data_IF_841842940895
#
_entry.id   IF_841842940895
#
_cell.length_a   1.000
_cell.length_b   1.000
_cell.length_c   1.000
_cell.angle_alpha   90.00
_cell.angle_beta   90.00
_cell.angle_gamma   90.00
#
_symmetry.space_group_name_H-M   'P 1'
#
loop_
_entity.id
_entity.type
_entity.pdbx_description
1 polymer ?
#
# COMPACT_ATOMS: atom_id res chain seq x y z
N UNK A 1 -14.26 -43.01 -31.62
CA UNK A 1 -14.14 -43.23 -29.63
C UNK A 1 -12.72 -42.52 -30.09
N UNK A 2 -11.70 -43.12 -30.27
CA UNK A 2 -10.91 -42.41 -30.35
C UNK A 2 -10.37 -40.79 -30.61
N UNK A 3 -11.33 -40.36 -30.82
CA UNK A 3 -11.14 -38.65 -31.25
C UNK A 3 -11.80 -38.12 -29.86
N UNK A 4 -12.84 -38.66 -29.46
CA UNK A 4 -13.57 -38.23 -28.06
C UNK A 4 -12.11 -37.83 -26.79
N UNK A 5 -11.56 -39.55 -26.62
CA UNK A 5 -11.04 -39.50 -25.87
C UNK A 5 -9.69 -38.66 -25.92
N UNK A 6 -9.12 -38.65 -27.14
CA UNK A 6 -8.04 -36.89 -27.05
C UNK A 6 -8.93 -35.98 -27.04
N UNK A 7 -9.65 -35.46 -27.10
CA UNK A 7 -10.40 -34.42 -26.88
C UNK A 7 -10.60 -34.57 -25.14
N UNK A 8 -11.15 -35.64 -24.52
CA UNK A 8 -11.41 -35.25 -23.44
C UNK A 8 -9.63 -34.99 -22.34
N UNK A 9 -8.57 -35.57 -22.78
CA UNK A 9 -6.92 -35.72 -22.12
C UNK A 9 -7.06 -34.13 -22.51
N UNK A 10 -7.12 -33.65 -23.91
CA UNK A 10 -6.69 -32.31 -23.81
C UNK A 10 -7.11 -31.13 -22.64
N UNK A 11 -8.78 -31.74 -22.65
CA UNK A 11 -9.51 -30.28 -21.71
C UNK A 11 -9.11 -30.94 -20.31
N UNK A 12 -8.50 -31.82 -20.12
CA UNK A 12 -8.28 -32.10 -18.80
C UNK A 12 -7.04 -31.70 -18.15
N UNK A 13 -6.20 -31.95 -19.42
CA UNK A 13 -4.65 -30.91 -19.49
C UNK A 13 -5.16 -29.59 -19.35
N UNK A 14 -5.36 -28.98 -20.10
CA UNK A 14 -5.80 -27.34 -20.24
C UNK A 14 -6.64 -26.95 -18.67
N UNK A 15 -7.45 -28.24 -18.32
CA UNK A 15 -7.90 -27.82 -16.51
C UNK A 15 -7.12 -27.84 -16.11
N UNK A 16 -5.86 -28.60 -15.81
CA UNK A 16 -4.92 -28.79 -14.65
C UNK A 16 -3.82 -27.42 -14.75
N UNK A 17 -3.49 -27.40 -16.25
CA UNK A 17 -2.62 -25.98 -16.43
C UNK A 17 -3.01 -24.77 -15.99
N UNK A 18 -4.45 -24.63 -15.89
CA UNK A 18 -4.76 -23.08 -15.44
C UNK A 18 -5.49 -23.10 -14.17
N UNK A 19 -5.70 -24.68 -13.31
CA UNK A 19 -5.45 -24.87 -12.10
C UNK A 19 -4.19 -24.19 -11.13
N UNK A 20 -2.95 -24.91 -11.92
CA UNK A 20 -1.49 -24.55 -11.73
C UNK A 20 -1.18 -23.38 -11.54
N UNK A 21 -1.98 -22.43 -12.76
CA UNK A 21 -0.75 -21.21 -13.46
C UNK A 21 -1.88 -20.74 -11.92
N UNK A 22 -2.88 -20.38 -11.21
CA UNK A 22 -4.05 -19.49 -10.42
C UNK A 22 -3.18 -20.14 -9.44
N UNK A 23 -2.92 -20.87 -8.88
CA UNK A 23 -2.15 -21.59 -7.52
C UNK A 23 -0.82 -20.73 -7.20
N UNK A 24 -0.14 -20.98 -8.72
CA UNK A 24 1.03 -20.47 -8.72
C UNK A 24 1.30 -18.99 -8.62
N UNK A 25 0.19 -17.96 -9.32
CA UNK A 25 -0.10 -16.19 -9.32
C UNK A 25 -0.40 -16.55 -7.87
N UNK A 26 -1.36 -16.93 -6.89
CA UNK A 26 -1.83 -16.58 -6.34
C UNK A 26 -0.50 -16.80 -4.90
N UNK A 27 -0.13 -17.96 -5.27
CA UNK A 27 1.56 -18.57 -3.99
C UNK A 27 2.67 -16.58 -4.49
N UNK A 28 2.63 -16.26 -5.52
CA UNK A 28 3.66 -15.58 -5.85
C UNK A 28 3.16 -14.05 -5.24
N UNK A 29 2.14 -13.73 -5.58
CA UNK A 29 1.11 -12.97 -4.66
C UNK A 29 1.03 -12.76 -2.91
N UNK A 30 0.97 -13.52 -2.41
CA UNK A 30 1.64 -13.72 -0.81
C UNK A 30 2.86 -13.87 -0.64
N UNK A 31 3.72 -14.19 -1.29
CA UNK A 31 5.18 -13.90 -1.48
C UNK A 31 5.99 -12.50 -1.43
N UNK A 32 4.94 -12.02 -2.61
CA UNK A 32 5.76 -10.34 -3.05
C UNK A 32 4.84 -9.43 -1.54
N UNK A 33 4.04 -10.21 -1.55
CA UNK A 33 3.28 -9.33 -0.26
C UNK A 33 4.20 -9.26 1.14
N UNK A 34 4.48 -10.57 1.48
CA UNK A 34 5.49 -10.46 2.52
C UNK A 34 6.43 -9.37 2.25
N UNK A 35 7.22 -10.10 1.07
CA UNK A 35 8.23 -9.22 0.73
C UNK A 35 8.28 -7.74 1.33
N UNK A 36 7.34 -7.48 0.36
CA UNK A 36 7.03 -5.55 0.74
C UNK A 36 6.97 -5.52 2.19
N UNK A 37 6.17 -5.93 2.87
CA UNK A 37 6.04 -5.83 4.30
C UNK A 37 7.19 -5.66 5.01
N UNK A 38 8.03 -6.97 4.78
CA UNK A 38 9.10 -6.70 6.04
C UNK A 38 10.35 -5.42 5.23
N UNK A 39 10.44 -4.84 4.14
CA UNK A 39 11.09 -4.10 3.21
C UNK A 39 10.64 -2.81 3.80
N UNK A 40 9.38 -2.76 4.23
CA UNK A 40 8.68 -1.06 3.98
C UNK A 40 9.06 -1.21 6.01
N UNK A 41 8.65 -2.10 6.69
CA UNK A 41 8.68 -2.49 8.10
C UNK A 41 10.17 -2.17 8.48
N UNK A 42 11.03 -2.41 7.40
CA UNK A 42 12.35 -1.52 7.84
C UNK A 42 12.71 -0.51 7.55
N UNK A 43 12.12 0.42 6.82
CA UNK A 43 11.85 2.01 6.24
C UNK A 43 11.18 2.81 7.28
N UNK A 44 9.84 1.66 7.80
CA UNK A 44 9.37 2.76 8.67
C UNK A 44 10.58 2.90 10.41
N UNK A 45 10.82 1.71 10.41
CA UNK A 45 12.18 1.57 11.24
C UNK A 45 12.61 2.70 11.71
N UNK A 46 13.73 2.96 10.31
CA UNK A 46 14.58 3.85 10.08
C UNK A 46 13.80 5.28 10.32
N UNK A 47 12.72 5.40 9.32
CA UNK A 47 12.43 6.74 9.30
C UNK A 47 12.12 7.27 11.09
N UNK A 48 11.24 6.01 11.82
CA UNK A 48 11.05 6.24 13.89
C UNK A 48 11.99 6.84 14.29
N UNK A 49 13.41 6.11 13.91
CA UNK A 49 14.70 6.40 14.72
C UNK A 49 15.32 7.50 14.30
N UNK A 50 14.85 8.37 12.77
CA UNK A 50 15.45 9.80 12.24
C UNK A 50 14.39 10.72 13.20
N UNK A 51 13.14 10.63 12.98
CA UNK A 51 12.16 10.97 13.74
C UNK A 51 12.33 11.25 15.35
N UNK A 52 13.08 10.27 15.70
CA UNK A 52 13.05 10.43 17.30
C UNK A 52 14.55 11.42 17.75
N UNK A 53 15.36 11.41 16.49
CA UNK A 53 16.40 12.41 16.55
C UNK A 53 16.18 13.68 16.39
N UNK A 54 15.30 14.27 15.22
CA UNK A 54 14.99 15.32 15.42
C UNK A 54 13.30 15.37 14.70
N UNK A 55 11.99 15.75 15.12
CA UNK A 55 11.12 15.77 15.15
C UNK A 55 10.75 16.76 14.55
N UNK A 56 11.35 18.13 14.03
CA UNK A 56 10.95 19.04 13.61
C UNK A 56 11.58 19.12 11.82
N UNK A 57 12.53 18.14 11.38
CA UNK A 57 13.28 17.87 10.50
C UNK A 57 11.95 17.53 9.13
N UNK A 58 12.03 18.63 8.00
CA UNK A 58 11.37 18.80 6.88
C UNK A 58 11.59 17.14 6.76
N UNK A 59 12.47 16.83 5.91
CA UNK A 59 12.99 15.41 5.48
C UNK A 59 12.49 14.32 5.69
N UNK A 60 12.22 14.49 7.35
CA UNK A 60 11.40 13.39 8.26
C UNK A 60 10.00 13.37 7.01
N UNK A 61 9.37 14.20 7.37
CA UNK A 61 8.17 14.99 6.95
C UNK A 61 7.68 14.29 5.59
N UNK A 62 8.91 14.76 5.08
CA UNK A 62 8.60 14.61 3.20
C UNK A 62 8.87 12.95 2.75
N UNK A 63 9.94 12.12 3.82
CA UNK A 63 10.40 11.13 3.75
C UNK A 63 9.19 9.86 3.82
N UNK A 64 8.73 10.32 4.80
CA UNK A 64 7.52 9.55 5.48
C UNK A 64 6.29 9.63 4.42
N UNK A 65 5.72 10.76 3.50
CA UNK A 65 5.17 10.87 3.04
C UNK A 65 4.81 10.11 1.69
N UNK A 66 5.92 10.40 1.04
CA UNK A 66 6.47 9.17 -0.13
C UNK A 66 6.27 7.89 0.68
N UNK A 67 6.69 7.43 1.32
CA UNK A 67 6.54 5.71 1.89
C UNK A 67 4.94 5.56 2.03
N UNK A 68 4.35 6.46 2.14
CA UNK A 68 2.73 6.57 2.39
C UNK A 68 1.82 6.44 1.19
N UNK A 69 2.85 7.28 0.27
CA UNK A 69 2.56 7.23 -1.40
C UNK A 69 2.99 5.99 -1.80
N UNK A 70 3.65 5.86 -1.91
CA UNK A 70 4.34 4.01 -2.45
C UNK A 70 3.39 2.93 -1.90
N UNK A 71 3.07 3.18 -0.34
CA UNK A 71 2.06 2.15 -0.80
C UNK A 71 0.71 1.91 -0.72
N UNK A 72 0.35 3.39 -1.00
CA UNK A 72 -0.89 3.86 -1.20
C UNK A 72 -0.96 3.29 -3.29
N UNK A 73 -0.02 3.42 -3.73
CA UNK A 73 0.05 3.38 -4.97
C UNK A 73 0.45 1.63 -5.26
N UNK A 74 0.98 0.75 -4.74
CA UNK A 74 1.16 -0.58 -4.03
C UNK A 74 -0.24 -0.97 -3.97
N UNK A 75 -1.32 -0.63 -2.74
CA UNK A 75 -2.73 -0.83 -2.92
C UNK A 75 -3.02 -0.58 -4.07
N UNK A 76 -3.43 0.68 -4.61
CA UNK A 76 -3.93 1.01 -5.70
C UNK A 76 -4.01 -0.37 -6.95
N UNK A 77 -2.70 -0.91 -7.09
CA UNK A 77 -2.13 -1.58 -8.16
C UNK A 77 -2.61 -3.36 -8.00
N UNK A 78 -2.84 -3.23 -6.59
CA UNK A 78 -3.17 -4.80 -6.35
C UNK A 78 -2.05 -5.61 -6.00
N UNK A 79 -0.92 -4.96 -5.58
CA UNK A 79 0.09 -5.83 -4.93
C UNK A 79 0.29 -6.00 -3.46
N UNK A 80 -0.73 -5.10 -3.25
CA UNK A 80 -1.01 -5.22 -1.14
C UNK A 80 -2.36 -5.71 -1.18
N UNK A 81 -2.18 -6.80 -0.64
CA UNK A 81 -3.67 -7.27 0.01
C UNK A 81 -4.64 -6.99 1.68
N UNK A 82 -5.29 -6.80 1.53
CA UNK A 82 -6.31 -5.46 2.37
C UNK A 82 -5.79 -6.08 4.21
N UNK A 83 -5.29 -7.34 4.50
CA UNK A 83 -5.11 -7.38 5.69
C UNK A 83 -3.82 -6.76 5.83
N UNK A 84 -2.47 -6.74 4.67
CA UNK A 84 -1.29 -6.26 4.74
C UNK A 84 -1.60 -4.48 5.20
N UNK A 85 -3.07 -4.37 4.32
CA UNK A 85 -2.84 -3.15 4.36
C UNK A 85 -3.35 -2.12 5.64
N UNK A 86 -4.25 -3.30 6.48
CA UNK A 86 -4.85 -3.06 7.49
C UNK A 86 -3.82 -2.97 8.75
N UNK A 87 -2.77 -3.39 8.80
CA UNK A 87 -1.52 -3.04 9.74
C UNK A 87 -1.14 -1.75 9.44
N UNK A 88 -0.98 -1.08 8.31
CA UNK A 88 -0.17 0.26 7.82
C UNK A 88 -1.39 1.02 7.93
N UNK A 89 -2.20 1.32 7.74
CA UNK A 89 -3.83 2.14 7.85
C UNK A 89 -4.02 2.82 9.47
N UNK A 90 -3.66 2.52 9.94
CA UNK A 90 -3.46 3.02 11.58
C UNK A 90 -2.83 3.60 11.17
N UNK A 91 -1.23 3.30 11.36
CA UNK A 91 -0.29 3.76 11.32
C UNK A 91 -0.07 5.29 10.58
N UNK A 92 -0.50 4.95 9.49
CA UNK A 92 -0.75 6.01 8.39
C UNK A 92 -1.86 7.38 8.67
N UNK A 93 -3.26 6.49 9.57
CA UNK A 93 -4.07 7.43 10.06
C UNK A 93 -3.28 8.23 11.13
N UNK A 94 -2.72 7.39 12.14
CA UNK A 94 -2.18 8.03 13.12
C UNK A 94 -1.41 9.18 12.76
N UNK A 95 -0.52 9.13 11.86
CA UNK A 95 0.13 10.01 11.15
C UNK A 95 -0.57 11.47 10.72
N UNK A 96 -1.52 10.87 9.86
CA UNK A 96 -2.30 11.99 9.46
C UNK A 96 -2.94 13.03 10.39
N UNK A 97 -3.39 12.40 11.48
CA UNK A 97 -3.79 12.93 12.60
C UNK A 97 -2.91 14.44 13.22
N UNK A 98 -1.23 14.27 13.43
CA UNK A 98 -0.17 14.76 13.83
C UNK A 98 -0.88 16.64 13.52
N UNK A 99 -0.19 17.09 14.10
CA UNK A 99 -0.13 18.40 13.84
C UNK A 99 0.52 19.29 12.86
N UNK A 100 1.67 18.54 13.53
CA UNK A 100 2.61 18.51 12.12
C UNK A 100 2.88 18.13 10.75
N UNK A 101 1.92 17.07 10.48
CA UNK A 101 1.38 16.39 9.09
C UNK A 101 0.63 17.85 8.41
N UNK A 102 -0.36 18.07 8.64
CA UNK A 102 -1.26 19.22 8.51
C UNK A 102 -0.71 20.65 8.78
N UNK A 103 0.22 20.66 9.25
CA UNK A 103 1.06 21.99 9.31
C UNK A 103 1.67 21.62 7.79
N UNK A 104 1.97 20.82 7.62
CA UNK A 104 2.95 20.75 6.37
C UNK A 104 2.09 20.47 4.66
N UNK A 105 1.05 19.98 5.12
CA UNK A 105 0.13 19.60 4.27
C UNK A 105 0.27 20.42 2.76
N UNK A 106 0.14 21.84 2.88
CA UNK A 106 -0.29 22.44 1.86
C UNK A 106 1.81 22.15 0.75
N UNK A 107 2.27 22.11 1.49
CA UNK A 107 3.79 22.20 0.98
C UNK A 107 4.25 20.63 0.04
N UNK A 108 3.49 19.54 1.21
CA UNK A 108 3.89 18.35 1.11
C UNK A 108 2.62 18.22 -0.71
N UNK A 109 1.57 18.70 -0.61
CA UNK A 109 0.62 18.58 -1.72
C UNK A 109 1.17 19.11 -2.64
N UNK A 110 2.02 20.35 -2.91
CA UNK A 110 2.35 21.10 -3.40
C UNK A 110 3.81 19.94 -4.39
N UNK A 111 4.31 19.83 -3.56
CA UNK A 111 5.52 18.68 -4.61
C UNK A 111 4.80 17.37 -5.08
N UNK A 112 3.67 17.05 -4.58
CA UNK A 112 3.10 15.68 -4.95
C UNK A 112 2.08 16.08 -6.08
N UNK A 113 1.61 17.29 -6.96
CA UNK A 113 0.90 18.01 -7.70
C UNK A 113 0.20 16.85 -8.66
N UNK A 114 1.56 15.98 -9.21
CA UNK A 114 1.17 15.27 -10.60
C UNK A 114 0.14 13.92 -10.00
N UNK A 115 0.50 13.81 -8.58
CA UNK A 115 -0.04 12.39 -8.06
C UNK A 115 -1.51 12.41 -7.47
N UNK A 116 -2.54 12.88 -8.27
CA UNK A 116 -3.74 13.64 -8.15
C UNK A 116 -4.36 12.51 -7.20
N UNK A 117 -4.54 11.65 -7.56
CA UNK A 117 -5.21 10.27 -6.83
C UNK A 117 -4.61 10.30 -5.58
N UNK A 118 -3.18 10.05 -5.07
CA UNK A 118 -2.43 10.40 -3.70
C UNK A 118 -3.48 11.42 -3.30
N UNK A 119 -3.35 12.66 -3.91
CA UNK A 119 -3.19 13.72 -2.74
C UNK A 119 -4.96 14.16 -2.62
N UNK A 120 -6.18 13.69 -3.67
CA UNK A 120 -7.36 13.69 -3.22
C UNK A 120 -7.80 12.16 -2.03
N UNK A 121 -7.04 11.22 -2.31
CA UNK A 121 -7.31 10.49 -1.04
C UNK A 121 -6.86 10.95 0.51
N UNK A 122 -5.75 11.24 0.73
CA UNK A 122 -4.95 12.34 1.51
C UNK A 122 -6.11 13.11 2.26
N UNK A 123 -6.56 14.50 1.33
CA UNK A 123 -7.83 15.60 1.30
C UNK A 123 -8.38 14.89 2.03
N UNK A 124 -9.46 13.63 1.45
CA UNK A 124 -10.49 13.23 1.67
C UNK A 124 -10.38 12.30 3.53
N UNK A 125 -8.68 11.68 3.74
CA UNK A 125 -8.87 11.24 5.01
C UNK A 125 -8.39 12.15 5.85
N UNK A 126 -7.65 13.93 5.50
CA UNK A 126 -7.74 14.85 6.67
C UNK A 126 -9.36 15.34 6.63
N UNK A 127 -10.23 15.10 5.92
CA UNK A 127 -11.63 15.83 6.16
C UNK A 127 -12.16 14.50 6.88
N UNK A 128 -12.28 13.69 6.92
CA UNK A 128 -12.62 12.56 7.41
C UNK A 128 -12.35 12.50 9.30
N UNK A 129 -10.94 13.07 9.43
CA UNK A 129 -10.54 13.13 10.68
C UNK A 129 -10.90 13.97 11.37
N UNK A 130 -10.80 15.44 10.27
CA UNK A 130 -11.53 16.39 10.88
C UNK A 130 -12.97 16.25 11.57
N UNK A 131 -13.47 15.56 10.85
CA UNK A 131 -15.12 15.41 10.80
C UNK A 131 -15.48 14.48 12.64
N UNK A 132 -14.12 13.70 12.70
CA UNK A 132 -14.68 12.46 13.49
C UNK A 132 -14.08 13.70 15.17
N UNK A 133 -13.50 14.47 15.13
CA UNK A 133 -13.02 15.08 16.54
C UNK A 133 -14.04 16.42 16.68
N UNK A 134 -14.90 16.85 15.64
CA UNK A 134 -16.33 18.19 16.16
C UNK A 134 -16.92 17.39 17.29
N UNK A 135 -17.23 17.89 18.41
CA UNK A 135 -17.78 17.03 20.06
C UNK A 135 -19.34 16.98 19.30
#
# INVERSE_FOLDING_TARGET
MLQHLLSFVTFVSVCIAAIATYVTVRHNGRQLGAQIFLAYSDRVRELRKAAALDVRDTDVILNATFLIFELYELRRRGYLSSSIWTIWDRDITDLLRTDYFQTHWEMLRSRLHNHVHFVNWVDAQLEAIALSTKP
#
